data_IF_791280954415
#
_entry.id   IF_791280954415
#
_cell.length_a   1.000
_cell.length_b   1.000
_cell.length_c   1.000
_cell.angle_alpha   90.00
_cell.angle_beta   90.00
_cell.angle_gamma   90.00
#
_symmetry.space_group_name_H-M   'P 1'
#
loop_
_entity.id
_entity.type
_entity.pdbx_description
1 polymer ?
#
# COMPACT_ATOMS: atom_id res chain seq x y z
N UNK A 1 -6.38 9.80 25.05
CA UNK A 1 -5.33 9.28 25.04
C UNK A 1 -4.22 10.31 25.51
N UNK A 2 -3.76 10.44 26.69
CA UNK A 2 -2.65 11.61 26.91
C UNK A 2 -1.51 10.68 26.54
N UNK A 3 -0.15 11.80 26.69
CA UNK A 3 1.22 11.21 26.32
C UNK A 3 1.57 9.99 27.11
N UNK A 4 1.14 9.61 28.37
CA UNK A 4 1.21 8.62 28.85
C UNK A 4 1.15 7.90 28.81
N UNK A 5 -0.49 7.08 28.40
CA UNK A 5 -1.36 6.34 28.09
C UNK A 5 -0.84 5.77 26.27
N UNK A 6 -0.38 6.88 25.80
CA UNK A 6 0.49 6.46 24.25
C UNK A 6 1.77 6.38 24.49
N UNK A 7 2.58 6.10 25.39
CA UNK A 7 3.82 5.57 25.51
C UNK A 7 3.65 3.55 26.30
N UNK A 8 2.90 3.76 27.12
CA UNK A 8 1.90 2.29 27.75
C UNK A 8 1.55 1.58 26.54
N UNK A 9 0.68 2.13 25.25
CA UNK A 9 -0.30 1.44 24.50
C UNK A 9 0.96 0.35 24.19
N UNK A 10 2.09 0.28 23.37
CA UNK A 10 3.22 -1.01 22.68
C UNK A 10 3.31 -1.66 24.05
N UNK A 11 3.18 -1.54 25.54
CA UNK A 11 3.55 -2.19 26.08
C UNK A 11 2.44 -3.30 26.45
N UNK A 12 1.20 -2.78 27.06
CA UNK A 12 0.16 -3.25 26.98
C UNK A 12 -0.47 -4.34 25.56
N UNK A 13 -0.03 -3.85 24.74
CA UNK A 13 -0.22 -4.61 23.37
C UNK A 13 0.22 -5.86 22.98
N UNK A 14 1.77 -5.51 23.67
CA UNK A 14 2.47 -6.80 23.41
C UNK A 14 2.46 -7.42 24.99
N UNK A 15 2.14 -7.53 25.64
CA UNK A 15 2.08 -7.91 26.87
C UNK A 15 0.71 -8.93 26.80
N UNK A 16 -0.30 -8.38 26.55
CA UNK A 16 -1.66 -9.15 25.59
C UNK A 16 -1.63 -10.14 24.91
N UNK A 17 -1.16 -9.72 24.05
CA UNK A 17 -0.81 -10.70 23.10
C UNK A 17 0.71 -11.80 23.49
N UNK A 18 1.82 -11.53 23.97
CA UNK A 18 2.20 -12.58 24.59
C UNK A 18 1.88 -13.41 25.65
N UNK A 19 0.69 -13.09 26.50
CA UNK A 19 0.09 -13.94 27.36
C UNK A 19 -1.37 -14.29 27.03
N UNK A 20 -1.77 -13.86 25.68
CA UNK A 20 -3.01 -14.92 25.33
C UNK A 20 -2.89 -15.94 24.16
N UNK A 21 -1.90 -15.46 23.01
CA UNK A 21 -1.04 -16.39 22.47
C UNK A 21 -0.30 -17.13 22.41
N UNK A 22 0.47 -17.10 23.56
CA UNK A 22 1.98 -18.05 24.24
C UNK A 22 2.81 -17.59 23.00
N UNK A 23 3.14 -15.98 23.44
CA UNK A 23 4.29 -15.54 21.83
C UNK A 23 5.15 -15.26 22.53
N UNK A 24 6.39 -15.19 22.35
CA UNK A 24 7.17 -14.02 22.81
C UNK A 24 8.14 -13.20 21.80
N UNK A 25 7.64 -12.29 21.47
CA UNK A 25 7.58 -10.42 20.71
C UNK A 25 8.09 -10.03 21.81
N UNK A 26 9.35 -9.56 21.21
CA UNK A 26 10.40 -8.58 22.00
C UNK A 26 10.35 -7.21 20.62
N UNK A 27 9.88 -7.01 20.34
CA UNK A 27 10.10 -6.09 18.38
C UNK A 27 8.18 -5.56 18.25
N UNK A 28 8.10 -4.26 18.28
CA UNK A 28 7.13 -3.23 17.81
C UNK A 28 6.57 -3.96 16.81
N UNK A 29 7.82 -4.30 15.71
CA UNK A 29 7.58 -4.70 13.84
C UNK A 29 6.81 -5.79 14.55
N UNK A 30 7.12 -6.57 15.32
CA UNK A 30 6.75 -7.85 14.97
C UNK A 30 5.34 -8.00 15.64
N UNK A 31 4.80 -6.94 16.77
CA UNK A 31 3.74 -7.08 17.16
C UNK A 31 2.69 -6.69 16.54
N UNK A 32 3.39 -5.60 15.27
CA UNK A 32 2.45 -4.83 14.54
C UNK A 32 1.87 -5.95 13.50
N UNK A 33 3.21 -7.03 13.03
CA UNK A 33 2.91 -7.81 11.82
C UNK A 33 1.70 -8.87 12.45
N UNK A 34 2.05 -9.45 13.91
CA UNK A 34 0.75 -10.21 14.07
C UNK A 34 -0.35 -9.66 14.64
N UNK A 35 -0.24 -8.62 14.59
CA UNK A 35 -1.54 -7.93 14.90
C UNK A 35 -2.30 -8.17 13.76
N UNK A 36 -1.54 -7.79 12.42
CA UNK A 36 -2.39 -7.88 11.04
C UNK A 36 -3.08 -9.22 10.75
N UNK A 37 -2.11 -10.51 11.30
CA UNK A 37 -3.27 -11.78 10.81
C UNK A 37 -4.35 -12.11 11.52
N UNK A 38 -4.78 -11.22 12.75
CA UNK A 38 -5.92 -11.31 13.57
C UNK A 38 -6.87 -10.55 12.69
N UNK A 39 -8.03 -11.97 12.84
CA UNK A 39 -9.41 -11.33 12.62
C UNK A 39 -9.94 -9.80 13.21
N UNK A 40 -11.05 -8.92 12.31
CA UNK A 40 -11.39 -8.22 13.41
C UNK A 40 -12.13 -8.39 14.68
N UNK A 41 -12.33 -9.67 14.87
CA UNK A 41 -13.11 -10.06 16.15
C UNK A 41 -12.48 -10.02 16.82
N UNK A 42 -11.03 -10.89 17.14
CA UNK A 42 -9.73 -10.74 17.73
C UNK A 42 -9.64 -9.35 18.34
N UNK A 43 -9.06 -8.93 17.39
CA UNK A 43 -8.86 -7.45 17.16
C UNK A 43 -9.92 -6.64 17.85
N UNK A 44 -11.03 -6.55 18.36
CA UNK A 44 -12.24 -6.03 19.02
C UNK A 44 -12.00 -6.34 20.53
N UNK A 45 -11.96 -7.66 20.28
CA UNK A 45 -11.22 -8.00 22.33
C UNK A 45 -10.33 -7.35 22.75
N UNK A 46 -8.86 -7.26 22.26
CA UNK A 46 -7.69 -6.73 22.35
C UNK A 46 -7.94 -5.12 22.25
N UNK A 47 -8.71 -4.79 21.80
CA UNK A 47 -8.98 -2.66 22.15
C UNK A 47 -9.96 -2.67 23.27
N UNK A 48 -11.05 -3.77 23.50
CA UNK A 48 -11.56 -3.84 24.62
C UNK A 48 -10.88 -3.76 26.10
N UNK A 49 -9.71 -4.89 25.98
CA UNK A 49 -8.90 -5.20 27.08
C UNK A 49 -7.65 -3.99 27.51
N UNK A 50 -7.11 -3.59 26.33
CA UNK A 50 -6.24 -2.37 26.83
C UNK A 50 -6.78 -0.98 27.02
N UNK A 51 -8.61 -0.89 26.40
CA UNK A 51 -8.97 0.23 26.96
C UNK A 51 -9.40 0.21 28.30
N UNK A 52 -9.64 -0.82 28.83
CA UNK A 52 -9.44 -1.12 30.29
C UNK A 52 -8.10 -1.00 30.94
N UNK A 53 -7.33 -1.31 30.76
CA UNK A 53 -5.94 -0.71 31.22
C UNK A 53 -5.38 0.11 30.84
N UNK A 54 -5.63 1.26 30.18
CA UNK A 54 -5.31 2.39 30.25
C UNK A 54 -6.60 3.47 30.91
N UNK A 55 -7.71 3.07 30.82
CA UNK A 55 -8.83 3.88 31.48
C UNK A 55 -9.25 4.88 30.53
N UNK A 56 -9.60 4.45 29.32
CA UNK A 56 -9.99 4.86 28.30
C UNK A 56 -10.76 3.85 27.65
N UNK A 57 -11.50 5.16 26.51
CA UNK A 57 -12.62 4.08 25.83
C UNK A 57 -11.98 3.31 24.84
N UNK A 58 -12.57 2.01 24.19
CA UNK A 58 -12.28 1.12 23.43
C UNK A 58 -11.87 2.07 21.61
N UNK A 59 -13.03 2.94 21.50
CA UNK A 59 -12.68 3.61 20.29
C UNK A 59 -11.84 4.38 20.56
N UNK A 60 -11.24 5.26 21.34
CA UNK A 60 -9.99 6.09 21.32
C UNK A 60 -8.76 5.02 21.07
N UNK A 61 -8.98 3.55 21.85
CA UNK A 61 -7.20 3.04 21.23
C UNK A 61 -7.64 2.59 20.05
N UNK A 62 -8.35 2.45 19.64
CA UNK A 62 -9.01 2.10 17.84
C UNK A 62 -8.16 2.79 17.45
N UNK A 63 -8.97 4.11 17.59
CA UNK A 63 -8.32 4.98 16.78
C UNK A 63 -6.93 5.64 16.83
N UNK A 64 -6.61 6.00 17.97
CA UNK A 64 -5.17 5.72 18.01
C UNK A 64 -4.31 4.34 17.57
N UNK A 65 -4.78 3.80 17.65
CA UNK A 65 -3.68 2.50 16.52
C UNK A 65 -3.82 3.07 15.64
N UNK A 66 -4.90 2.84 14.47
CA UNK A 66 -5.17 3.00 13.21
C UNK A 66 -4.23 4.30 12.50
N UNK A 67 -4.71 5.29 13.84
CA UNK A 67 -4.41 7.24 12.94
C UNK A 67 -2.97 7.31 13.57
N UNK A 68 -2.51 6.54 14.47
CA UNK A 68 -1.17 7.04 14.92
C UNK A 68 -0.06 5.83 14.77
N UNK A 69 -0.21 4.41 15.83
CA UNK A 69 0.46 3.92 16.18
C UNK A 69 0.94 3.02 14.85
N UNK A 70 0.11 2.61 13.99
CA UNK A 70 0.09 1.44 13.05
C UNK A 70 0.64 2.33 11.68
N UNK A 71 0.70 3.68 11.92
CA UNK A 71 1.71 4.30 10.74
C UNK A 71 2.91 4.67 10.93
N UNK A 72 3.44 3.88 12.20
CA UNK A 72 4.83 4.44 12.24
C UNK A 72 5.82 3.06 11.42
N UNK A 73 5.25 1.99 11.10
CA UNK A 73 5.56 0.79 10.71
C UNK A 73 5.30 0.81 9.27
N UNK A 74 5.19 2.17 8.64
CA UNK A 74 4.63 2.14 7.08
C UNK A 74 5.99 3.69 6.56
N UNK A 75 6.48 3.55 5.16
CA UNK A 75 7.34 4.44 4.94
C UNK A 75 6.49 5.86 4.46
N UNK A 76 7.00 6.58 4.78
CA UNK A 76 6.26 8.29 4.65
C UNK A 76 5.89 8.52 3.13
N UNK A 77 4.99 8.69 2.64
CA UNK A 77 4.88 8.83 1.32
C UNK A 77 5.46 10.00 0.30
N UNK A 78 5.42 11.21 1.82
CA UNK A 78 5.56 12.68 0.98
C UNK A 78 7.28 12.84 0.23
N UNK A 79 8.25 11.46 1.03
CA UNK A 79 9.14 11.42 0.18
C UNK A 79 8.94 11.36 -1.27
N UNK A 80 8.22 10.90 -1.74
CA UNK A 80 7.71 10.28 -2.94
C UNK A 80 7.03 11.06 -4.15
N UNK A 81 6.31 12.22 -3.38
CA UNK A 81 5.90 12.78 -3.97
C UNK A 81 6.01 13.52 -5.13
N UNK A 82 7.57 13.64 -5.67
CA UNK A 82 8.02 14.41 -6.93
C UNK A 82 8.01 12.59 -7.98
N UNK A 83 8.22 11.61 -7.65
CA UNK A 83 8.25 10.53 -8.10
C UNK A 83 6.52 10.07 -8.09
N UNK A 84 5.59 10.49 -7.39
CA UNK A 84 4.14 10.17 -8.19
C UNK A 84 3.50 11.14 -9.14
N UNK A 85 3.62 12.58 -8.75
CA UNK A 85 3.72 13.56 -9.70
C UNK A 85 4.37 13.43 -11.52
N UNK A 86 5.60 13.20 -11.37
CA UNK A 86 6.16 12.16 -12.79
C UNK A 86 5.02 11.36 -12.56
N UNK A 87 4.75 10.03 -11.97
CA UNK A 87 3.95 8.93 -12.60
C UNK A 87 2.59 9.24 -13.25
N UNK A 88 2.34 10.01 -12.50
CA UNK A 88 0.36 10.96 -13.55
C UNK A 88 0.56 11.65 -14.01
N UNK A 89 1.79 12.72 -14.30
CA UNK A 89 1.66 13.34 -15.58
C UNK A 89 1.99 12.91 -17.27
N UNK A 90 2.52 11.50 -16.72
CA UNK A 90 2.35 10.78 -17.94
C UNK A 90 1.09 9.83 -18.30
N UNK A 91 0.59 10.00 -17.49
CA UNK A 91 -0.81 8.92 -17.64
C UNK A 91 -1.55 9.95 -18.34
N UNK A 92 -2.66 9.06 -19.29
CA UNK A 92 -3.71 9.91 -20.14
C UNK A 92 -4.77 10.04 -18.95
N UNK A 93 -5.21 11.52 -19.03
CA UNK A 93 -5.77 12.04 -18.30
C UNK A 93 -7.57 11.85 -18.35
N UNK A 94 -7.55 11.48 -19.45
CA UNK A 94 -9.28 11.07 -20.15
C UNK A 94 -9.86 10.00 -19.48
N UNK A 95 -9.04 8.96 -18.67
CA UNK A 95 -9.41 8.05 -17.80
C UNK A 95 -10.04 8.34 -16.55
N UNK A 96 -10.84 7.25 -16.21
CA UNK A 96 -11.51 7.36 -14.73
C UNK A 96 -10.52 7.64 -13.57
N UNK A 97 -11.23 8.76 -13.38
CA UNK A 97 -10.50 8.81 -11.66
C UNK A 97 -9.98 7.71 -10.66
N UNK A 98 -10.62 6.51 -10.74
CA UNK A 98 -10.48 4.91 -10.33
C UNK A 98 -9.46 3.86 -10.76
N UNK A 99 -9.73 4.32 -12.18
CA UNK A 99 -8.79 3.43 -13.60
C UNK A 99 -7.63 4.67 -13.21
N UNK A 100 -7.18 5.62 -13.18
CA UNK A 100 -5.86 6.57 -12.40
C UNK A 100 -5.23 5.74 -11.47
N UNK A 101 -6.12 5.85 -10.41
CA UNK A 101 -5.68 5.69 -9.26
C UNK A 101 -4.79 4.45 -8.95
N UNK A 102 -5.55 3.10 -10.00
CA UNK A 102 -5.56 1.93 -9.52
C UNK A 102 -4.23 1.74 -10.40
N UNK A 103 -4.09 2.32 -11.83
CA UNK A 103 -2.52 2.48 -12.68
C UNK A 103 -1.41 2.89 -11.66
N UNK A 104 -1.86 4.45 -11.82
CA UNK A 104 -0.52 4.71 -10.78
C UNK A 104 -0.21 4.30 -9.61
N UNK A 105 -1.15 3.34 -8.81
CA UNK A 105 -0.59 2.77 -7.64
C UNK A 105 0.23 1.26 -8.02
N UNK A 106 -0.72 1.00 -8.83
CA UNK A 106 0.02 -0.15 -9.56
C UNK A 106 1.66 0.07 -9.91
N UNK A 107 1.87 1.01 -10.80
CA UNK A 107 3.20 1.46 -11.24
C UNK A 107 3.97 1.88 -9.99
N UNK A 108 3.58 2.38 -9.42
CA UNK A 108 4.14 3.27 -7.54
C UNK A 108 4.95 2.03 -7.09
N UNK A 109 3.83 0.82 -6.98
CA UNK A 109 4.35 -0.30 -5.98
C UNK A 109 5.44 -1.17 -6.96
N UNK A 110 5.00 -1.63 -8.09
CA UNK A 110 5.79 -2.03 -8.93
C UNK A 110 7.34 -1.51 -8.63
N UNK A 111 7.66 -0.25 -8.92
CA UNK A 111 8.94 0.44 -9.00
C UNK A 111 9.31 0.47 -7.08
N UNK A 112 8.49 0.73 -5.88
CA UNK A 112 8.91 -0.03 -4.94
C UNK A 112 8.73 -0.94 -4.03
N UNK A 113 8.67 -1.84 -4.45
CA UNK A 113 8.68 -3.50 -4.01
C UNK A 113 8.97 -3.86 -2.31
N UNK A 114 10.23 -3.04 -2.09
CA UNK A 114 10.83 -2.84 -1.09
C UNK A 114 10.31 -2.65 0.36
N UNK A 115 9.50 -0.96 -0.14
CA UNK A 115 8.84 -0.65 0.66
C UNK A 115 7.43 -0.51 1.42
N UNK A 116 6.98 -0.67 2.51
CA UNK A 116 5.93 -0.43 3.45
C UNK A 116 5.13 0.51 2.88
N UNK A 117 3.95 1.00 2.12
CA UNK A 117 3.28 2.02 2.12
C UNK A 117 2.22 1.52 2.13
N UNK A 118 1.70 2.60 2.96
CA UNK A 118 0.00 2.33 3.59
C UNK A 118 -0.64 2.93 2.41
N UNK A 119 -1.46 1.90 2.06
CA UNK A 119 -2.86 2.06 0.35
C UNK A 119 -3.28 3.87 0.61
N UNK A 120 -4.25 3.85 1.46
CA UNK A 120 -4.91 4.87 2.12
C UNK A 120 -4.11 6.15 2.08
N UNK A 121 -2.57 6.49 2.40
CA UNK A 121 -1.90 7.52 2.43
C UNK A 121 -1.43 8.22 1.20
N UNK A 122 -1.18 6.35 0.10
CA UNK A 122 -0.90 6.33 -1.33
C UNK A 122 -1.79 6.94 -2.25
N UNK A 123 -2.65 6.76 -2.20
CA UNK A 123 -4.43 6.83 -2.39
C UNK A 123 -4.59 8.54 -2.87
N UNK A 124 -4.16 9.24 -1.35
CA UNK A 124 -4.75 10.32 -1.23
C UNK A 124 -3.64 11.18 -1.95
N UNK A 125 -2.65 10.74 -1.65
CA UNK A 125 -1.02 10.84 -2.50
C UNK A 125 -1.43 11.44 -3.94
N UNK A 126 -2.04 10.25 -4.51
CA UNK A 126 -2.39 10.53 -5.97
C UNK A 126 -3.25 11.16 -6.73
N UNK A 127 -4.44 11.36 -5.70
CA UNK A 127 -5.86 12.02 -5.69
C UNK A 127 -5.27 13.20 -5.68
N UNK A 128 -4.21 14.02 -4.69
CA UNK A 128 -3.83 15.47 -4.64
C UNK A 128 -2.81 15.62 -5.74
N UNK A 129 -2.27 14.71 -6.51
CA UNK A 129 -1.47 15.14 -7.54
C UNK A 129 -2.15 14.46 -8.94
N UNK A 130 -3.36 14.35 -9.13
CA UNK A 130 -4.19 14.23 -10.25
C UNK A 130 -5.02 15.48 -10.17
N UNK A 131 -5.58 15.66 -8.97
CA UNK A 131 -6.36 17.39 -9.02
C UNK A 131 -5.16 18.69 -9.20
N UNK A 132 -3.81 18.46 -8.87
CA UNK A 132 -3.10 19.28 -9.06
C UNK A 132 -3.07 19.47 -11.03
N UNK A 133 -2.31 18.73 -11.54
CA UNK A 133 -2.43 18.95 -13.16
C UNK A 133 -3.48 18.98 -13.53
N UNK A 134 -5.03 18.80 -13.19
CA UNK A 134 -6.19 19.01 -13.72
C UNK A 134 -6.37 20.97 -13.44
N UNK A 135 -6.10 21.58 -12.25
CA UNK A 135 -5.98 22.57 -12.07
C UNK A 135 -5.19 23.51 -12.77
N UNK A 136 -4.00 22.86 -13.44
CA UNK A 136 -2.60 23.71 -14.23
C UNK A 136 -3.33 23.34 -15.42
N UNK A 137 -3.74 22.28 -15.88
CA UNK A 137 -4.66 22.15 -17.34
C UNK A 137 -5.37 23.14 -17.77
N UNK A 138 -6.39 23.63 -16.31
CA UNK A 138 -7.27 24.44 -16.90
C UNK A 138 -6.79 25.83 -16.75
N UNK A 139 -5.83 26.26 -16.32
CA UNK A 139 -5.47 27.18 -16.09
C UNK A 139 -4.54 27.73 -17.14
N UNK A 140 -4.07 26.48 -18.12
CA UNK A 140 -3.08 26.77 -19.17
C UNK A 140 -4.22 26.80 -20.65
N UNK A 141 -5.61 26.64 -20.13
CA UNK A 141 -6.52 26.54 -21.20
C UNK A 141 -7.52 27.85 -21.69
N UNK A 142 -7.62 28.50 -20.30
CA UNK A 142 -8.35 30.16 -20.01
C UNK A 142 -7.22 30.98 -20.31
N UNK A 143 -5.99 30.59 -20.24
CA UNK A 143 -4.81 31.55 -20.84
C UNK A 143 -5.08 32.07 -22.28
N UNK A 144 -4.67 30.61 -23.42
CA UNK A 144 -4.82 30.48 -24.15
C UNK A 144 -5.49 31.27 -25.10
N UNK A 145 -7.17 31.43 -24.95
CA UNK A 145 -7.85 31.84 -25.24
C UNK A 145 -8.06 33.42 -25.20
N UNK A 146 -7.27 33.77 -24.20
CA UNK A 146 -7.69 35.47 -23.97
C UNK A 146 -6.64 36.45 -24.71
N UNK A 147 -6.01 35.74 -24.82
CA UNK A 147 -4.93 36.32 -26.25
C UNK A 147 -5.44 36.59 -27.73
N UNK A 148 -6.13 35.89 -27.98
CA UNK A 148 -6.42 35.57 -29.59
C UNK A 148 -8.00 36.38 -29.60
N UNK A 149 -8.72 36.73 -28.24
CA UNK A 149 -9.88 37.45 -28.61
C UNK A 149 -9.55 39.14 -28.61
N UNK A 150 -9.53 39.36 -29.93
CA UNK A 150 -10.22 41.17 -30.10
C UNK A 150 -11.38 41.01 -29.66
N UNK A 151 -11.89 42.17 -28.70
CA UNK A 151 -13.15 42.26 -28.14
C UNK A 151 -13.78 42.56 -30.02
N UNK A 152 -14.34 41.42 -29.81
CA UNK A 152 -15.86 41.05 -30.99
C UNK A 152 -16.88 42.33 -29.84
N UNK A 153 -16.90 43.50 -30.25
CA UNK A 153 -18.18 44.31 -30.11
C UNK A 153 -19.76 43.41 -31.00
N UNK A 154 -20.28 43.25 -29.82
CA UNK A 154 -21.56 42.25 -30.40
C UNK A 154 -22.10 42.91 -31.18
N UNK A 155 -22.96 42.25 -32.20
CA UNK A 155 -23.60 42.20 -32.73
C UNK A 155 -24.61 41.03 -32.92
N UNK A 156 -25.97 41.19 -32.03
CA UNK A 156 -26.51 40.14 -31.73
C UNK A 156 -27.25 39.57 -33.53
N UNK A 157 -26.98 38.94 -33.77
CA UNK A 157 -28.06 37.90 -34.10
C UNK A 157 -28.24 36.53 -33.86
N UNK A 158 -29.67 36.44 -33.96
CA UNK A 158 -30.33 34.92 -33.45
C UNK A 158 -30.39 33.68 -34.58
N UNK A 159 -29.40 33.04 -34.51
CA UNK A 159 -29.34 31.75 -35.25
C UNK A 159 -28.97 30.49 -34.76
N UNK A 160 -30.33 29.55 -34.99
CA UNK A 160 -30.03 28.15 -34.68
C UNK A 160 -28.94 27.07 -34.33
N UNK A 161 -29.09 26.81 -33.48
CA UNK A 161 -28.53 25.46 -32.77
C UNK A 161 -28.16 24.28 -33.94
N UNK A 162 -26.92 24.02 -33.86
CA UNK A 162 -27.14 22.55 -34.86
C UNK A 162 -27.32 21.17 -33.88
N UNK A 163 -28.21 20.81 -34.08
CA UNK A 163 -28.35 18.88 -33.18
C UNK A 163 -27.32 18.42 -34.04
N UNK A 164 -26.37 17.86 -32.84
CA UNK A 164 -25.19 16.85 -33.38
C UNK A 164 -25.94 15.45 -33.47
N UNK A 165 -25.62 15.19 -34.60
CA UNK A 165 -25.50 13.40 -34.97
C UNK A 165 -24.61 12.57 -35.53
N UNK A 166 -24.36 12.05 -34.37
CA UNK A 166 -24.20 10.30 -34.82
C UNK A 166 -23.09 9.51 -33.72
N UNK A 167 -23.29 8.44 -33.75
CA UNK A 167 -23.34 7.57 -32.95
C UNK A 167 -21.89 6.74 -32.92
N UNK A 168 -21.30 6.80 -34.07
CA UNK A 168 -20.41 5.79 -34.77
C UNK A 168 -19.38 6.33 -34.92
N UNK A 169 -18.59 7.65 -34.42
CA UNK A 169 -17.59 8.22 -34.20
C UNK A 169 -16.91 7.58 -33.16
N UNK A 170 -17.99 7.24 -31.57
CA UNK A 170 -17.20 7.31 -30.29
C UNK A 170 -16.65 5.37 -30.33
N UNK A 171 -17.28 4.65 -31.35
CA UNK A 171 -17.11 3.37 -31.74
C UNK A 171 -15.71 3.04 -32.12
N UNK A 172 -14.94 3.82 -32.72
CA UNK A 172 -14.40 4.36 -33.65
C UNK A 172 -12.68 4.35 -32.40
N UNK A 173 -13.50 5.69 -32.14
CA UNK A 173 -12.26 6.04 -30.90
C UNK A 173 -11.91 4.87 -29.79
N UNK A 174 -13.06 4.09 -29.28
CA UNK A 174 -12.96 3.10 -28.27
C UNK A 174 -12.06 1.70 -28.70
N UNK A 175 -12.24 1.80 -29.99
CA UNK A 175 -11.22 0.44 -30.83
C UNK A 175 -9.73 0.89 -30.93
N UNK A 176 -9.59 2.32 -30.84
CA UNK A 176 -8.28 3.13 -30.83
C UNK A 176 -7.50 2.67 -29.87
N UNK A 177 -7.96 2.78 -28.66
CA UNK A 177 -7.51 2.47 -27.43
C UNK A 177 -7.14 1.14 -26.90
N UNK A 178 -8.05 0.16 -27.27
CA UNK A 178 -8.22 -1.12 -26.84
C UNK A 178 -6.83 -1.73 -28.10
N UNK A 179 -6.34 -1.13 -28.87
CA UNK A 179 -5.53 -1.44 -29.96
C UNK A 179 -4.12 -1.06 -29.37
N UNK A 180 -4.01 0.14 -28.45
CA UNK A 180 -2.50 0.88 -27.69
C UNK A 180 -2.48 0.31 -26.78
N UNK A 181 -3.57 -0.51 -26.05
CA UNK A 181 -3.23 -1.19 -24.91
C UNK A 181 -2.75 -2.77 -25.22
N UNK A 182 -2.95 -3.50 -26.03
CA UNK A 182 -2.65 -4.83 -26.67
C UNK A 182 -1.41 -4.59 -27.26
N UNK A 183 -0.93 -3.45 -27.95
CA UNK A 183 0.66 -3.52 -28.53
C UNK A 183 1.45 -2.87 -27.13
N UNK A 184 1.08 -2.49 -26.01
CA UNK A 184 2.02 -2.34 -25.12
C UNK A 184 1.75 -3.40 -24.18
N UNK A 185 1.18 -4.44 -23.89
CA UNK A 185 0.71 -5.54 -23.48
C UNK A 185 2.14 -6.70 -24.39
N UNK A 186 2.34 -6.57 -25.34
CA UNK A 186 2.84 -7.25 -26.34
C UNK A 186 3.87 -7.21 -26.89
N UNK A 187 4.54 -5.95 -26.71
CA UNK A 187 5.90 -5.74 -27.07
C UNK A 187 6.83 -5.16 -25.45
N UNK A 188 6.32 -5.01 -24.67
CA UNK A 188 7.11 -4.33 -23.42
C UNK A 188 7.76 -6.04 -22.61
N UNK A 189 6.48 -6.77 -22.38
CA UNK A 189 6.63 -8.00 -21.55
C UNK A 189 7.77 -8.96 -22.04
N UNK A 190 8.03 -9.31 -23.22
CA UNK A 190 9.12 -9.98 -23.92
C UNK A 190 10.89 -9.38 -23.46
N UNK A 191 10.85 -8.21 -23.70
CA UNK A 191 11.65 -7.19 -23.86
C UNK A 191 12.94 -7.25 -22.00
N UNK A 192 11.93 -7.80 -20.98
CA UNK A 192 12.38 -8.06 -19.62
C UNK A 192 12.82 -9.33 -19.41
N UNK A 193 12.25 -10.09 -20.15
CA UNK A 193 12.62 -11.42 -20.05
C UNK A 193 14.17 -11.91 -20.29
N UNK A 194 14.15 -11.26 -21.58
CA UNK A 194 15.29 -11.70 -22.53
C UNK A 194 17.04 -10.43 -21.69
N UNK A 195 16.28 -9.68 -20.94
CA UNK A 195 17.49 -9.20 -20.00
C UNK A 195 18.08 -9.56 -18.44
N UNK A 196 16.62 -10.63 -18.40
CA UNK A 196 17.46 -11.19 -17.07
C UNK A 196 17.90 -12.72 -17.76
N UNK A 197 18.27 -13.13 -17.98
CA UNK A 197 18.97 -14.04 -18.70
C UNK A 197 20.76 -13.99 -19.23
N UNK A 198 20.87 -13.08 -19.12
CA UNK A 198 22.32 -12.30 -19.54
C UNK A 198 23.23 -11.93 -18.05
N UNK A 199 22.28 -12.26 -16.98
CA UNK A 199 22.89 -11.92 -15.11
C UNK A 199 23.05 -12.49 -14.55
N UNK A 200 22.45 -14.30 -15.11
CA UNK A 200 22.60 -15.03 -13.47
C UNK A 200 23.51 -16.53 -14.21
N UNK A 201 24.90 -16.56 -14.32
CA UNK A 201 25.20 -17.63 -13.77
C UNK A 201 25.85 -17.71 -12.29
N UNK A 202 25.41 -18.60 -11.23
CA UNK A 202 26.25 -18.41 -10.71
C UNK A 202 27.39 -19.32 -10.35
N UNK A 203 28.76 -18.85 -9.59
CA UNK A 203 29.81 -19.62 -9.52
C UNK A 203 29.38 -20.84 -8.77
N UNK A 204 30.04 -21.88 -9.02
CA UNK A 204 29.53 -23.14 -8.21
C UNK A 204 30.63 -23.31 -7.27
N UNK A 205 29.95 -23.12 -5.63
CA UNK A 205 30.62 -23.34 -4.65
C UNK A 205 31.09 -24.82 -4.53
N UNK A 206 32.78 -24.58 -4.32
CA UNK A 206 33.41 -25.13 -4.46
C UNK A 206 33.33 -26.50 -3.13
N UNK A 207 32.77 -27.48 -3.05
CA UNK A 207 32.63 -28.40 -1.93
C UNK A 207 33.70 -28.43 -0.72
N UNK A 208 33.95 -27.83 0.03
CA UNK A 208 34.90 -28.27 1.52
C UNK A 208 34.10 -29.32 2.01
N UNK A 209 34.76 -30.59 2.11
CA UNK A 209 34.15 -31.93 2.58
C UNK A 209 34.59 -31.16 4.31
N UNK A 210 33.15 -31.67 5.33
CA UNK A 210 33.82 -31.41 6.69
C UNK A 210 34.68 -32.45 7.52
N UNK A 211 35.93 -31.88 8.25
CA UNK A 211 36.46 -32.88 8.43
C UNK A 211 36.22 -33.33 10.21
N UNK A 212 35.97 -35.16 10.56
CA UNK A 212 35.68 -35.77 11.34
C UNK A 212 35.40 -35.00 13.12
N UNK A 213 35.73 -33.93 13.32
CA UNK A 213 36.89 -33.71 14.58
C UNK A 213 35.85 -32.83 15.53
N UNK A 214 34.28 -32.51 14.78
CA UNK A 214 33.12 -31.60 15.20
C UNK A 214 32.29 -32.27 16.13
N UNK A 215 32.03 -33.56 16.90
CA UNK A 215 31.20 -34.44 17.53
C UNK A 215 31.98 -34.39 18.74
N UNK A 216 31.48 -33.16 19.23
CA UNK A 216 31.47 -33.53 20.73
C UNK A 216 30.41 -32.74 21.37
N UNK A 217 29.88 -34.03 22.34
CA UNK A 217 29.07 -33.88 23.51
C UNK A 217 28.00 -32.57 23.39
N UNK A 218 26.77 -32.97 23.57
CA UNK A 218 25.63 -32.88 24.73
C UNK A 218 25.02 -34.22 25.21
N UNK A 219 25.03 -34.75 26.15
CA UNK A 219 24.40 -35.38 27.04
C UNK A 219 23.80 -34.63 28.23
N UNK A 220 22.21 -34.08 27.83
CA UNK A 220 21.73 -33.76 29.21
C UNK A 220 20.43 -34.27 28.97
N UNK A 221 20.10 -34.93 30.32
CA UNK A 221 19.18 -36.19 30.61
C UNK A 221 18.57 -35.69 32.33
N UNK A 222 17.69 -34.69 31.87
CA UNK A 222 16.77 -34.53 32.89
C UNK A 222 15.25 -34.31 32.40
N UNK A 223 14.56 -35.06 31.52
CA UNK A 223 12.87 -34.69 31.56
C UNK A 223 12.43 -35.53 32.16
N UNK A 224 11.59 -35.16 33.15
CA UNK A 224 10.58 -35.73 34.18
C UNK A 224 9.26 -35.86 32.98
N UNK A 225 8.84 -37.46 33.29
CA UNK A 225 7.77 -37.97 33.12
C UNK A 225 6.36 -36.75 33.79
N UNK A 226 6.26 -36.13 32.81
CA UNK A 226 4.62 -35.32 33.44
C UNK A 226 3.64 -36.99 32.90
N UNK A 227 2.68 -37.21 34.09
CA UNK A 227 1.76 -38.18 33.96
C UNK A 227 0.75 -37.48 33.45
N UNK A 228 0.13 -37.89 32.25
CA UNK A 228 -0.68 -37.41 30.97
C UNK A 228 -2.41 -38.15 31.92
N UNK A 229 -2.04 -38.61 32.57
CA UNK A 229 -3.87 -38.99 33.32
C UNK A 229 -3.88 -38.50 34.26
N UNK A 230 -3.63 -37.47 34.91
CA UNK A 230 -4.32 -36.46 35.72
C UNK A 230 -4.83 -35.52 34.95
N UNK A 231 -4.45 -34.97 33.67
CA UNK A 231 -4.88 -34.08 32.46
C UNK A 231 -6.38 -34.23 31.97
N UNK A 232 -7.14 -35.68 32.07
CA UNK A 232 -8.39 -35.96 31.53
C UNK A 232 -9.38 -36.30 32.78
N UNK A 233 -9.01 -36.14 33.68
CA UNK A 233 -9.90 -35.92 35.00
C UNK A 233 -10.33 -34.59 35.35
N UNK A 234 -10.31 -33.58 34.28
CA UNK A 234 -10.28 -32.00 34.91
C UNK A 234 -11.72 -31.55 34.04
N UNK A 235 -11.68 -32.35 32.90
CA UNK A 235 -12.51 -31.87 31.32
C UNK A 235 -13.78 -32.89 31.41
#
# INVERSE_FOLDING_TARGET
>A
MDQQQKEQFSQYLREYLNKNYSLNIQFENDTYKYLQTLSISEKRGIWTTIAQALQVTQLQVHDYFHNTWSKQFYTDIKEFKTQLENICCKQNLYLSDKTLVQLVSGIFKEQNKALNIHNKSLHQAINRCLQKIRKDNYKLSTKADYKNQKPLISQQNNDKLPIIKSSEDLSVQVSKVIQIQNCLHNNVIPRITSIQHQLQEPEKPQSRKPSAADLICFKDESLKQLDWQQFLNLM
#
